data_IF_811680974237
#
_entry.id   IF_811680974237
#
_cell.length_a   1.000
_cell.length_b   1.000
_cell.length_c   1.000
_cell.angle_alpha   90.00
_cell.angle_beta   90.00
_cell.angle_gamma   90.00
#
_symmetry.space_group_name_H-M   'P 1'
#
loop_
_entity.id
_entity.type
_entity.pdbx_description
1 polymer ?
#
# COMPACT_ATOMS: atom_id res chain seq x y z
N UNK A 1 10.01 7.08 -21.01
CA UNK A 1 9.27 8.14 -20.96
C UNK A 1 9.65 9.32 -20.25
N UNK A 2 9.54 9.82 -18.81
CA UNK A 2 10.19 10.96 -18.06
C UNK A 2 11.44 10.70 -18.11
N UNK A 3 12.65 9.60 -18.03
CA UNK A 3 13.79 9.34 -18.04
C UNK A 3 14.33 10.10 -19.47
N UNK A 4 13.66 9.33 -20.52
CA UNK A 4 13.93 10.17 -21.76
C UNK A 4 14.00 11.66 -22.20
N UNK A 5 13.05 12.23 -21.52
CA UNK A 5 12.83 13.58 -21.52
C UNK A 5 13.26 14.25 -20.57
N UNK A 6 14.04 14.53 -19.72
CA UNK A 6 14.35 14.99 -18.44
C UNK A 6 15.88 14.41 -17.42
N UNK A 7 16.35 13.77 -18.59
CA UNK A 7 17.56 12.97 -17.83
C UNK A 7 17.33 12.31 -16.37
N UNK A 8 18.20 11.05 -16.57
CA UNK A 8 18.17 10.11 -15.47
C UNK A 8 18.23 10.61 -13.90
N UNK A 9 19.20 11.48 -13.70
CA UNK A 9 19.61 12.11 -12.68
C UNK A 9 18.39 13.13 -11.65
N UNK A 10 17.94 13.59 -12.46
CA UNK A 10 16.78 14.70 -12.23
C UNK A 10 15.90 13.56 -12.23
N UNK A 11 15.36 12.74 -12.73
CA UNK A 11 14.01 11.73 -12.97
C UNK A 11 13.60 10.92 -11.53
N UNK A 12 15.64 10.36 -11.28
CA UNK A 12 15.53 10.00 -9.64
C UNK A 12 15.59 10.60 -9.06
N UNK A 13 16.25 11.51 -8.66
CA UNK A 13 15.93 12.48 -7.42
C UNK A 13 14.60 12.87 -7.07
N UNK A 14 13.61 13.20 -8.33
CA UNK A 14 11.99 13.82 -8.12
C UNK A 14 11.44 12.06 -7.34
N UNK A 15 11.86 11.25 -8.26
CA UNK A 15 11.17 9.85 -7.55
C UNK A 15 11.15 9.77 -6.42
N UNK A 16 12.88 10.29 -5.53
CA UNK A 16 13.25 9.84 -4.78
C UNK A 16 12.65 10.76 -3.53
N UNK A 17 12.41 11.93 -4.22
CA UNK A 17 11.40 12.93 -3.13
C UNK A 17 9.91 12.68 -2.92
N UNK A 18 9.29 12.23 -3.74
CA UNK A 18 8.43 11.33 -3.57
C UNK A 18 8.47 10.22 -2.93
N UNK A 19 9.29 9.66 -3.05
CA UNK A 19 8.71 8.04 -2.43
C UNK A 19 9.20 8.74 -0.91
N UNK A 20 10.00 9.26 -0.70
CA UNK A 20 9.94 9.94 1.19
C UNK A 20 8.87 10.97 1.17
N UNK A 21 8.26 11.77 0.69
CA UNK A 21 7.08 11.60 1.24
C UNK A 21 6.01 10.86 1.33
N UNK A 22 5.82 10.04 0.38
CA UNK A 22 4.61 8.98 0.54
C UNK A 22 5.58 8.16 2.22
N UNK A 23 6.72 7.75 2.06
CA UNK A 23 6.42 7.30 3.28
C UNK A 23 6.36 8.05 4.66
N UNK A 24 6.85 8.81 4.82
CA UNK A 24 6.63 10.00 5.99
C UNK A 24 5.09 10.22 6.11
N UNK A 25 4.46 10.20 4.83
CA UNK A 25 2.74 10.44 5.58
C UNK A 25 2.28 9.28 5.44
N UNK A 26 2.41 8.06 5.14
CA UNK A 26 2.05 6.76 5.54
C UNK A 26 2.64 6.49 6.87
N UNK A 27 3.70 6.45 7.29
CA UNK A 27 3.48 6.74 8.77
C UNK A 27 3.20 7.50 10.06
N UNK A 28 3.13 8.63 9.20
CA UNK A 28 2.21 9.58 10.13
C UNK A 28 0.77 9.01 10.31
N UNK A 29 -0.10 8.31 9.21
CA UNK A 29 -1.15 8.28 9.16
C UNK A 29 -1.58 7.10 9.53
N UNK A 30 -0.63 6.02 9.68
CA UNK A 30 -0.71 4.27 11.03
C UNK A 30 -0.58 4.72 11.98
N UNK A 31 0.49 5.81 12.48
CA UNK A 31 0.73 6.17 13.48
C UNK A 31 -0.41 7.30 14.62
N UNK A 32 -1.07 7.95 13.65
CA UNK A 32 -2.05 8.97 13.93
C UNK A 32 -3.25 8.13 14.27
N UNK A 33 -3.71 6.86 13.53
CA UNK A 33 -4.72 5.93 13.41
C UNK A 33 -4.53 5.01 15.22
N UNK A 34 -3.15 4.55 15.02
CA UNK A 34 -3.02 3.62 16.44
C UNK A 34 -3.14 4.23 17.41
N UNK A 35 -2.52 5.54 18.03
CA UNK A 35 -2.62 6.25 18.96
C UNK A 35 -4.34 6.63 19.06
N UNK A 36 -5.14 7.25 18.23
CA UNK A 36 -6.53 7.78 18.16
C UNK A 36 -7.32 6.34 18.84
N UNK A 37 -7.06 5.37 17.75
CA UNK A 37 -7.69 3.77 18.56
C UNK A 37 -7.29 3.42 20.04
N UNK A 38 -6.16 3.91 20.41
CA UNK A 38 -5.67 3.49 21.66
C UNK A 38 -6.49 4.33 22.82
N UNK A 39 -6.50 5.40 22.23
CA UNK A 39 -7.10 6.50 22.61
C UNK A 39 -8.64 6.26 23.33
N UNK A 40 -9.02 5.52 22.31
CA UNK A 40 -10.91 5.24 21.53
C UNK A 40 -11.06 3.68 22.43
N UNK A 41 -10.16 3.15 22.52
CA UNK A 41 -10.25 1.73 23.18
C UNK A 41 -9.78 0.66 24.19
N UNK A 42 -10.71 0.61 25.18
CA UNK A 42 -10.51 -0.16 26.01
C UNK A 42 -9.44 -1.23 26.06
N UNK A 43 -8.90 -1.60 27.28
CA UNK A 43 -7.97 -3.29 27.30
C UNK A 43 -9.08 -4.33 26.62
N UNK A 44 -10.25 -4.41 27.65
CA UNK A 44 -11.14 -5.73 27.27
C UNK A 44 -11.59 -5.67 25.96
N UNK A 45 -11.92 -4.37 24.91
CA UNK A 45 -12.56 -4.30 23.69
C UNK A 45 -11.38 -4.82 22.95
N UNK A 46 -9.76 -4.65 23.10
CA UNK A 46 -9.07 -5.36 21.88
C UNK A 46 -8.92 -7.05 21.81
N UNK A 47 -9.40 -7.27 22.84
CA UNK A 47 -9.19 -8.73 23.41
C UNK A 47 -10.21 -9.50 22.96
N UNK A 48 -11.76 -8.96 22.87
CA UNK A 48 -12.81 -8.92 22.54
C UNK A 48 -12.29 -9.44 20.41
N UNK A 49 -11.98 -7.98 20.00
CA UNK A 49 -11.39 -7.53 18.88
C UNK A 49 -10.97 -8.76 18.35
N UNK A 50 -9.99 -9.53 19.25
CA UNK A 50 -8.82 -10.68 19.17
C UNK A 50 -9.66 -11.64 18.74
N UNK A 51 -10.76 -11.94 19.80
CA UNK A 51 -11.39 -13.18 19.57
C UNK A 51 -12.16 -13.45 18.82
N UNK A 52 -12.98 -12.76 17.95
CA UNK A 52 -13.51 -12.24 16.53
C UNK A 52 -12.58 -12.19 15.54
N UNK A 53 -11.42 -12.43 15.26
CA UNK A 53 -10.37 -12.12 14.09
C UNK A 53 -11.12 -11.04 13.40
N UNK A 54 -11.60 -9.82 13.99
CA UNK A 54 -12.17 -8.55 13.54
C UNK A 54 -10.97 -7.56 13.35
N UNK A 55 -10.78 -6.72 12.51
CA UNK A 55 -9.85 -5.23 12.52
C UNK A 55 -10.68 -4.59 13.44
N UNK A 56 -9.37 -4.15 13.68
CA UNK A 56 -10.09 -2.78 15.19
C UNK A 56 -10.66 -1.60 14.57
N UNK A 57 -10.70 -1.29 13.33
CA UNK A 57 -11.94 -0.52 12.28
C UNK A 57 -13.06 -1.18 12.38
N UNK A 58 -13.37 -2.24 11.80
CA UNK A 58 -14.77 -2.89 11.78
C UNK A 58 -15.22 -3.33 13.38
N UNK A 59 -14.31 -3.63 14.46
CA UNK A 59 -14.63 -3.68 16.20
C UNK A 59 -15.02 -2.27 16.02
N UNK A 60 -14.67 -1.44 16.32
CA UNK A 60 -14.83 0.27 16.17
C UNK A 60 -16.35 0.67 15.64
N UNK A 61 -16.48 0.31 14.36
CA UNK A 61 -17.74 0.06 13.61
C UNK A 61 -19.14 -0.22 14.16
N UNK A 62 -18.81 -1.21 14.54
CA UNK A 62 -20.27 -2.37 15.25
C UNK A 62 -20.52 -1.72 16.63
N UNK A 63 -19.61 -0.98 17.08
CA UNK A 63 -19.21 -0.44 18.93
C UNK A 63 -19.95 0.91 18.22
N UNK A 64 -19.64 1.33 17.61
CA UNK A 64 -20.05 3.13 17.32
C UNK A 64 -21.72 3.34 16.39
N UNK A 65 -21.82 2.04 15.98
CA UNK A 65 -23.60 2.07 15.07
C UNK A 65 -23.07 2.86 14.19
N UNK A 66 -22.35 2.93 13.16
CA UNK A 66 -22.38 4.62 12.64
C UNK A 66 -22.40 4.07 11.27
N UNK A 67 -23.66 3.91 10.32
CA UNK A 67 -24.26 3.32 9.01
C UNK A 67 -23.17 4.28 8.24
N UNK A 68 -22.49 5.06 8.29
CA UNK A 68 -21.10 5.86 7.52
C UNK A 68 -20.26 5.10 7.51
N UNK A 69 -19.60 3.92 8.12
CA UNK A 69 -18.49 3.40 8.60
C UNK A 69 -18.68 2.17 7.69
N UNK A 70 -19.88 1.86 7.97
CA UNK A 70 -20.49 0.17 7.32
C UNK A 70 -20.27 0.66 6.21
N UNK A 71 -20.76 1.32 5.66
CA UNK A 71 -21.04 1.65 4.16
C UNK A 71 -19.58 1.97 3.75
N UNK A 72 -18.25 2.76 4.10
CA UNK A 72 -17.48 2.77 3.70
C UNK A 72 -16.76 1.96 4.06
N UNK A 73 -16.60 0.83 5.13
CA UNK A 73 -15.22 0.14 5.42
C UNK A 73 -15.31 -0.99 3.98
N UNK A 74 -16.32 -1.67 3.18
CA UNK A 74 -16.13 -2.71 2.26
C UNK A 74 -15.45 -1.93 0.85
N UNK A 75 -15.64 -0.64 0.97
CA UNK A 75 -15.05 0.39 -0.40
C UNK A 75 -13.64 0.77 -0.41
N UNK A 76 -13.52 0.97 1.05
CA UNK A 76 -11.79 1.05 1.35
C UNK A 76 -11.18 -0.20 1.10
N UNK A 77 -11.59 -1.32 1.78
CA UNK A 77 -11.04 -2.50 1.50
C UNK A 77 -11.05 -3.09 0.29
N UNK A 78 -11.98 -2.40 -1.16
CA UNK A 78 -11.62 -2.89 -2.41
C UNK A 78 -11.05 -2.56 -2.78
N UNK A 79 -10.67 -1.20 -2.24
CA UNK A 79 -10.07 -0.24 -3.19
C UNK A 79 -8.39 -0.79 -2.87
N UNK A 80 -7.82 -0.73 -1.23
CA UNK A 80 -6.52 -1.16 -1.33
C UNK A 80 -6.51 -2.71 -1.84
N UNK A 81 -7.15 -4.04 -0.98
CA UNK A 81 -6.92 -4.73 -2.41
C UNK A 81 -6.78 -4.80 -3.43
N UNK A 82 -7.52 -4.07 -4.45
CA UNK A 82 -7.41 -3.66 -6.08
C UNK A 82 -5.61 -3.03 -5.96
N UNK A 83 -5.24 -2.18 -5.36
CA UNK A 83 -4.39 -0.95 -4.93
C UNK A 83 -3.46 -2.55 -5.31
N UNK A 84 -2.84 -2.80 -3.95
CA UNK A 84 -2.12 -4.15 -3.69
C UNK A 84 -1.60 -4.91 -4.77
N UNK A 85 -2.73 -5.62 -5.09
CA UNK A 85 -2.88 -6.32 -6.26
C UNK A 85 -2.25 -5.88 -7.63
N UNK A 86 -2.83 -4.94 -8.12
CA UNK A 86 -1.79 -4.10 -9.19
C UNK A 86 -0.49 -3.77 -8.97
N UNK A 87 0.19 -3.44 -7.85
CA UNK A 87 1.24 -2.84 -7.52
C UNK A 87 2.30 -4.35 -7.70
N UNK A 88 1.66 -5.71 -6.92
CA UNK A 88 2.33 -6.57 -7.02
C UNK A 88 2.09 -6.77 -8.50
N UNK A 89 0.95 -7.75 -9.44
CA UNK A 89 1.51 -7.75 -10.81
C UNK A 89 1.79 -7.03 -11.41
N UNK A 90 1.97 -5.60 -11.43
CA UNK A 90 2.72 -4.79 -12.35
C UNK A 90 4.40 -5.15 -12.42
N UNK A 91 4.40 -5.10 -10.78
CA UNK A 91 5.94 -5.37 -10.59
C UNK A 91 6.35 -6.55 -10.89
N UNK A 92 5.72 -7.70 -10.48
CA UNK A 92 6.45 -9.28 -11.24
C UNK A 92 6.37 -8.46 -12.53
N UNK A 93 5.59 -8.60 -13.20
CA UNK A 93 5.64 -8.62 -14.59
C UNK A 93 7.07 -8.01 -15.33
N UNK A 94 7.09 -6.46 -14.87
CA UNK A 94 8.33 -5.74 -15.64
C UNK A 94 9.55 -6.69 -14.92
N UNK A 95 9.95 -6.91 -13.90
CA UNK A 95 11.04 -7.56 -13.27
C UNK A 95 11.23 -8.94 -14.21
N UNK A 96 10.05 -9.79 -14.39
CA UNK A 96 10.22 -11.17 -15.40
C UNK A 96 10.25 -10.54 -16.75
N UNK A 97 10.15 -9.50 -17.23
CA UNK A 97 9.95 -9.18 -18.51
C UNK A 97 11.51 -8.79 -18.66
N UNK A 98 12.34 -7.90 -18.02
CA UNK A 98 13.51 -7.20 -17.91
C UNK A 98 14.38 -8.24 -17.52
N UNK A 99 13.93 -9.03 -16.69
CA UNK A 99 14.96 -10.53 -16.43
C UNK A 99 14.82 -11.26 -17.94
N UNK A 100 14.26 -11.79 -18.31
CA UNK A 100 14.67 -12.76 -19.42
C UNK A 100 15.24 -11.47 -20.51
N UNK A 101 14.63 -10.68 -20.83
CA UNK A 101 15.61 -10.12 -22.15
C UNK A 101 17.18 -9.87 -21.82
N UNK A 102 17.18 -9.43 -20.45
CA UNK A 102 18.83 -9.61 -19.21
C UNK A 102 19.64 -11.00 -19.79
N UNK A 103 19.05 -11.90 -19.92
CA UNK A 103 19.07 -13.25 -19.59
C UNK A 103 19.40 -13.70 -21.60
N UNK A 104 18.65 -13.37 -22.14
CA UNK A 104 18.65 -13.07 -23.85
C UNK A 104 20.55 -12.80 -24.46
N UNK A 105 20.19 -11.20 -23.48
CA UNK A 105 21.05 -10.84 -23.77
C UNK A 105 22.62 -11.48 -23.90
N UNK A 106 22.51 -11.26 -22.65
CA UNK A 106 23.65 -12.45 -21.95
C UNK A 106 24.01 -13.27 -22.39
N UNK A 107 23.43 -14.27 -23.28
CA UNK A 107 23.84 -15.33 -24.48
C UNK A 107 23.90 -15.13 -25.76
N UNK A 108 23.90 -13.80 -26.28
CA UNK A 108 23.91 -13.35 -27.49
C UNK A 108 22.59 -13.27 -28.54
N UNK A 109 21.74 -13.79 -27.86
CA UNK A 109 20.60 -13.31 -28.31
C UNK A 109 20.00 -11.72 -28.12
N UNK A 110 19.96 -11.30 -29.06
CA UNK A 110 19.11 -9.70 -29.48
C UNK A 110 17.78 -9.98 -29.71
N UNK A 111 16.74 -10.10 -28.35
CA UNK A 111 15.52 -9.69 -29.17
C UNK A 111 15.33 -7.69 -29.09
N UNK A 112 14.80 -7.94 -30.05
CA UNK A 112 14.28 -6.25 -30.05
C UNK A 112 12.82 -6.13 -29.18
#
# INVERSE_FOLDING_TARGET
>A
KQRATYGIEATDAKCAQIQKVCYIMTFAVVMFFVWSSTLSLTPEDLKMAKEQNLSILSYLANELNSPVITIAAPIIAFVAITKSFLGHYIGAFEVMRDMIIKFGKSRGKSFE
#
